data_IF_293940408169
#
_entry.id   IF_293940408169
#
_cell.length_a   1.000
_cell.length_b   1.000
_cell.length_c   1.000
_cell.angle_alpha   90.00
_cell.angle_beta   90.00
_cell.angle_gamma   90.00
#
_symmetry.space_group_name_H-M   'P 1'
#
loop_
_entity.id
_entity.type
_entity.pdbx_description
1 polymer ?
#
# COMPACT_ATOMS: atom_id res chain seq x y z
N UNK A 1 9.86 7.96 7.58
CA UNK A 1 10.15 6.81 7.92
C UNK A 1 11.16 6.12 6.75
N UNK A 2 11.96 5.31 6.94
CA UNK A 2 13.31 4.46 6.51
C UNK A 2 12.31 3.69 5.61
N UNK A 3 12.57 3.37 4.57
CA UNK A 3 12.19 2.70 3.44
C UNK A 3 11.90 1.45 3.54
N UNK A 4 12.26 0.36 4.37
CA UNK A 4 11.38 -0.69 5.75
C UNK A 4 9.87 -0.46 5.93
N UNK A 5 10.03 0.40 6.20
CA UNK A 5 8.18 1.05 7.36
C UNK A 5 7.71 1.03 5.77
N UNK A 6 7.39 1.46 4.84
CA UNK A 6 7.16 1.99 3.59
C UNK A 6 6.66 0.75 3.21
N UNK A 7 7.88 -0.44 2.80
CA UNK A 7 7.28 -1.85 2.54
C UNK A 7 6.51 -2.90 3.24
N UNK A 8 7.07 -2.50 5.08
CA UNK A 8 5.79 -3.51 5.65
C UNK A 8 4.97 -3.12 5.48
N UNK A 9 4.03 -1.62 5.99
CA UNK A 9 3.03 -1.23 5.44
C UNK A 9 2.09 -1.42 3.87
N UNK A 10 2.77 -1.77 3.06
CA UNK A 10 2.51 -2.27 1.81
C UNK A 10 2.28 -3.53 1.95
N UNK A 11 3.12 -4.43 2.57
CA UNK A 11 2.81 -5.82 2.88
C UNK A 11 1.71 -6.61 3.84
N UNK A 12 1.59 -5.67 4.54
CA UNK A 12 0.17 -5.82 5.88
C UNK A 12 -0.75 -5.50 4.60
N UNK A 13 -1.12 -4.23 3.98
CA UNK A 13 -2.13 -4.18 3.35
C UNK A 13 -2.28 -5.38 2.11
N UNK A 14 -1.54 -5.76 1.50
CA UNK A 14 -1.80 -6.91 1.00
C UNK A 14 -2.50 -8.05 1.66
N UNK A 15 -1.83 -8.66 2.48
CA UNK A 15 -1.98 -9.64 3.31
C UNK A 15 -3.81 -9.34 3.97
N UNK A 16 -3.93 -8.07 4.43
CA UNK A 16 -5.48 -8.00 4.52
C UNK A 16 -5.93 -7.70 3.40
N UNK A 17 -5.61 -7.76 1.95
CA UNK A 17 -6.45 -7.74 1.21
C UNK A 17 -6.62 -9.05 0.98
N UNK A 18 -5.98 -10.15 0.40
CA UNK A 18 -6.03 -11.04 0.55
C UNK A 18 -7.03 -11.83 1.63
N UNK A 19 -7.25 -11.73 3.11
CA UNK A 19 -7.90 -12.02 3.36
C UNK A 19 -9.29 -11.72 2.95
N UNK A 20 -9.49 -10.37 2.96
CA UNK A 20 -10.66 -10.03 2.30
C UNK A 20 -11.69 -10.85 1.58
N UNK A 21 -10.55 -10.61 0.17
CA UNK A 21 -10.85 -11.27 -0.74
C UNK A 21 -11.18 -12.87 -0.55
N UNK A 22 -10.33 -13.29 0.35
CA UNK A 22 -10.97 -14.80 0.75
C UNK A 22 -12.27 -14.79 1.39
N UNK A 23 -12.77 -13.74 2.12
CA UNK A 23 -14.53 -13.68 3.07
C UNK A 23 -15.29 -13.54 1.75
N UNK A 24 -14.74 -12.50 0.68
CA UNK A 24 -16.10 -12.11 -0.45
C UNK A 24 -15.66 -13.34 -1.15
N UNK A 25 -15.16 -14.30 -1.46
CA UNK A 25 -15.33 -16.00 -2.11
C UNK A 25 -15.90 -16.53 -1.24
N UNK A 26 -15.72 -16.66 0.37
CA UNK A 26 -16.31 -17.39 0.73
C UNK A 26 -18.41 -16.73 1.44
N UNK A 27 -18.57 -15.64 0.23
CA UNK A 27 -19.92 -14.83 1.16
C UNK A 27 -19.65 -14.41 2.31
N UNK A 28 -19.09 -14.36 3.25
CA UNK A 28 -18.91 -13.67 4.52
C UNK A 28 -19.33 -12.55 4.49
N UNK A 29 -19.96 -11.86 5.32
CA UNK A 29 -20.10 -10.67 5.44
C UNK A 29 -18.89 -10.26 5.72
N UNK A 30 -18.57 -8.60 5.40
CA UNK A 30 -17.91 -7.78 5.55
C UNK A 30 -16.77 -7.86 4.88
N UNK A 31 -16.58 -9.00 3.49
CA UNK A 31 -15.70 -8.99 2.55
C UNK A 31 -15.20 -7.76 1.82
N UNK A 32 -16.21 -7.00 1.18
CA UNK A 32 -16.18 -5.75 0.70
C UNK A 32 -15.92 -4.36 1.55
N UNK A 33 -15.75 -4.41 2.28
CA UNK A 33 -15.00 -3.62 3.32
C UNK A 33 -14.10 -4.17 3.30
N UNK A 34 -13.39 -4.98 4.19
CA UNK A 34 -12.44 -5.75 4.54
C UNK A 34 -11.48 -5.15 3.07
N UNK A 35 -11.85 -5.41 1.83
CA UNK A 35 -11.22 -5.10 0.46
C UNK A 35 -11.34 -3.85 0.11
N UNK A 36 -12.00 -2.59 1.06
CA UNK A 36 -12.53 -1.62 0.65
C UNK A 36 -11.04 -0.97 1.26
N UNK A 37 -11.11 -1.66 2.36
CA UNK A 37 -10.17 -0.59 3.73
C UNK A 37 -8.58 -1.09 3.28
N UNK A 38 -8.37 -2.18 2.74
CA UNK A 38 -6.85 -2.65 2.42
C UNK A 38 -6.77 -1.62 1.05
N UNK A 39 -7.61 -1.56 0.59
CA UNK A 39 -7.02 -0.78 -0.90
C UNK A 39 -6.88 0.92 -0.56
N UNK A 40 -7.40 1.26 0.21
CA UNK A 40 -7.31 2.65 0.84
C UNK A 40 -5.64 2.52 1.43
N UNK A 41 -5.63 1.62 2.32
CA UNK A 41 -4.67 1.60 2.79
C UNK A 41 -2.74 1.12 2.17
N UNK A 42 -3.54 1.09 1.32
CA UNK A 42 -2.37 0.35 0.03
C UNK A 42 -2.14 1.87 -0.93
N UNK A 43 -3.59 2.76 -1.14
CA UNK A 43 -3.20 4.16 -1.67
C UNK A 43 -2.15 4.95 -1.14
N UNK A 44 -2.48 5.01 0.34
CA UNK A 44 -1.58 5.81 1.23
C UNK A 44 -0.19 4.79 0.99
N UNK A 45 -0.06 3.96 1.38
CA UNK A 45 1.09 3.19 1.05
C UNK A 45 1.98 3.93 -0.29
N UNK A 46 1.34 3.69 -1.39
CA UNK A 46 2.06 4.31 -2.49
C UNK A 46 2.10 5.74 -2.81
N UNK A 47 0.91 6.63 -1.94
CA UNK A 47 1.48 8.29 -2.08
C UNK A 47 2.82 8.07 -1.17
N UNK A 48 3.26 7.58 0.29
CA UNK A 48 4.35 7.83 0.97
C UNK A 48 5.40 7.36 0.26
N UNK A 49 5.23 6.30 -0.44
CA UNK A 49 6.40 5.45 -1.03
C UNK A 49 6.48 6.73 -1.97
N UNK A 50 5.73 7.44 -2.76
CA UNK A 50 5.86 7.99 -4.30
C UNK A 50 6.88 9.29 -3.24
N UNK A 51 6.09 9.98 -2.38
CA UNK A 51 7.01 11.02 -1.85
C UNK A 51 8.04 11.36 -1.70
N UNK A 52 8.12 9.57 -1.14
CA UNK A 52 9.94 9.55 -0.46
C UNK A 52 10.85 9.33 -1.41
N UNK A 53 10.82 8.61 -2.76
CA UNK A 53 11.41 8.59 -3.79
C UNK A 53 11.77 9.91 -4.75
N UNK A 54 10.36 11.07 -4.50
CA UNK A 54 10.58 12.19 -5.13
C UNK A 54 11.42 13.15 -4.04
N UNK A 55 11.46 12.74 -2.75
CA UNK A 55 12.63 13.13 -1.91
C UNK A 55 14.00 13.09 -1.74
N UNK A 56 14.16 11.85 -2.06
CA UNK A 56 15.62 11.30 -2.68
C UNK A 56 16.14 12.12 -3.42
N UNK A 57 17.32 12.19 -2.69
CA UNK A 57 18.70 13.25 -4.09
C UNK A 57 19.18 12.81 -5.01
N UNK A 58 19.35 11.24 -5.38
CA UNK A 58 19.31 10.58 -6.25
C UNK A 58 18.23 10.76 -7.87
N UNK A 59 16.93 11.02 -6.96
CA UNK A 59 16.20 10.88 -7.88
C UNK A 59 15.57 12.80 -8.50
N UNK A 60 16.29 13.68 -7.61
CA UNK A 60 15.96 14.85 -7.93
C UNK A 60 16.97 15.24 -9.46
N UNK A 61 18.22 15.00 -9.11
CA UNK A 61 19.49 14.53 -10.14
C UNK A 61 18.97 14.14 -11.43
N UNK A 62 18.50 13.03 -11.20
CA UNK A 62 17.60 11.92 -12.29
C UNK A 62 17.19 12.99 -13.08
N UNK A 63 15.63 13.34 -12.40
CA UNK A 63 14.68 14.46 -12.90
C UNK A 63 14.88 15.91 -13.32
N UNK A 64 16.63 16.29 -13.10
CA UNK A 64 16.99 17.95 -13.61
C UNK A 64 17.57 17.46 -14.31
N UNK A 65 18.28 16.58 -15.65
CA UNK A 65 18.71 16.20 -16.33
C UNK A 65 18.69 16.03 -17.73
#
# INVERSE_FOLDING_TARGET
MKVKHILALFLIAYIVMTVGALLKVMHWPYGNELITFSTVLKVIAALTAIWKVFTMQSFKDFLNK
#
